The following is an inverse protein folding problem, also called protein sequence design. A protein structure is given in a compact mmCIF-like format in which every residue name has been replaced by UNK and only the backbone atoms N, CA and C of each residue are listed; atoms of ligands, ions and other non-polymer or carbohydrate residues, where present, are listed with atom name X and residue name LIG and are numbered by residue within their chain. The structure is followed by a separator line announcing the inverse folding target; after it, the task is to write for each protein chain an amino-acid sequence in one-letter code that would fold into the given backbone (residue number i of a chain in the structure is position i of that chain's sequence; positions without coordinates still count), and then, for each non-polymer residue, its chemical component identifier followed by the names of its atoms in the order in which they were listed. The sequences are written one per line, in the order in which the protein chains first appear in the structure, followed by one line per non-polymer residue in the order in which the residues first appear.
data_IF_257967512652
#
_entry.id   IF_257967512652
#
_cell.length_a   1.000
_cell.length_b   1.000
_cell.length_c   1.000
_cell.angle_alpha   90.00
_cell.angle_beta   90.00
_cell.angle_gamma   90.00
#
_symmetry.space_group_name_H-M   'P 1'
#
loop_
_entity.id
_entity.type
_entity.pdbx_description
1 polymer ?
#
# COMPACT_ATOMS: atom_id res chain seq x y z
N UNK A 1 21.77 3.61 20.06
CA UNK A 1 21.11 4.16 20.41
C UNK A 1 19.98 4.19 21.99
N UNK A 2 20.06 4.67 22.61
CA UNK A 2 19.51 4.54 24.00
C UNK A 2 17.51 4.37 23.30
N UNK A 3 16.85 3.68 24.43
CA UNK A 3 15.30 3.67 24.15
C UNK A 3 15.09 4.80 24.18
N UNK A 4 13.57 5.30 23.75
CA UNK A 4 12.78 6.49 23.43
C UNK A 4 12.24 6.44 24.93
N UNK A 5 12.17 7.70 25.33
CA UNK A 5 11.61 7.11 26.77
C UNK A 5 10.02 7.75 26.21
N UNK A 6 8.57 7.07 26.61
CA UNK A 6 7.67 7.26 26.12
C UNK A 6 7.42 8.50 27.00
N UNK A 7 6.36 9.62 26.35
CA UNK A 7 6.29 10.84 26.85
C UNK A 7 4.48 10.99 26.77
N UNK A 8 3.93 9.81 26.09
CA UNK A 8 2.55 9.93 25.54
C UNK A 8 1.93 9.09 27.17
N UNK A 9 0.45 8.97 27.32
CA UNK A 9 -0.26 7.82 27.97
C UNK A 9 -0.33 6.20 27.87
N UNK A 10 0.07 5.52 28.54
CA UNK A 10 0.26 4.67 28.25
C UNK A 10 -0.68 3.88 29.47
N UNK A 11 -1.59 2.76 28.54
CA UNK A 11 -1.56 2.10 27.44
C UNK A 11 -2.32 3.45 26.23
N UNK A 12 -2.10 4.00 24.95
CA UNK A 12 -2.63 4.76 24.15
C UNK A 12 -4.11 4.42 23.80
N UNK A 13 -3.57 2.85 23.46
CA UNK A 13 -4.88 2.15 22.74
C UNK A 13 -5.34 1.24 24.03
N UNK A 14 -5.88 1.20 25.26
CA UNK A 14 -6.32 0.15 25.49
C UNK A 14 -7.23 -0.68 25.12
N UNK A 15 -8.35 -0.55 24.97
CA UNK A 15 -9.28 -1.93 23.67
C UNK A 15 -8.84 -2.33 22.70
N UNK A 16 -7.50 -1.97 22.02
CA UNK A 16 -7.31 -2.70 20.94
C UNK A 16 -6.16 -3.36 20.76
N UNK A 17 -4.79 -2.94 21.51
CA UNK A 17 -3.81 -3.45 21.56
C UNK A 17 -2.96 -3.38 23.02
N UNK A 18 -1.94 -4.20 23.43
CA UNK A 18 -1.16 -4.54 24.04
C UNK A 18 -0.13 -5.02 24.15
N UNK A 19 0.79 -4.23 24.90
CA UNK A 19 2.28 -3.97 24.29
C UNK A 19 2.66 -4.59 26.10
N UNK A 20 3.42 -5.79 25.28
CA UNK A 20 4.46 -6.59 26.13
C UNK A 20 5.99 -6.08 25.74
N UNK A 21 6.28 -5.10 27.28
CA UNK A 21 7.84 -5.16 27.43
C UNK A 21 8.63 -6.14 27.37
N UNK A 22 9.76 -6.00 27.07
CA UNK A 22 10.79 -6.51 27.17
C UNK A 22 12.11 -6.05 27.60
N UNK A 23 12.66 -5.57 28.94
CA UNK A 23 13.57 -4.73 29.21
C UNK A 23 15.02 -5.21 28.99
N UNK A 24 15.13 -5.85 28.32
CA UNK A 24 16.55 -6.95 28.34
C UNK A 24 17.02 -6.72 26.47
N UNK A 25 16.11 -6.48 25.69
CA UNK A 25 16.64 -6.69 24.39
C UNK A 25 15.70 -6.29 22.85
N UNK A 26 15.27 -4.86 23.40
CA UNK A 26 14.39 -4.20 22.39
C UNK A 26 13.61 -5.30 21.62
N UNK A 27 13.32 -5.92 22.28
CA UNK A 27 12.35 -7.15 21.94
C UNK A 27 10.74 -6.90 22.35
N UNK A 28 10.01 -6.08 22.81
CA UNK A 28 9.18 -5.41 23.04
C UNK A 28 8.29 -5.65 21.89
N UNK A 29 6.89 -6.03 21.97
CA UNK A 29 6.11 -6.81 20.59
C UNK A 29 4.77 -5.94 21.46
N UNK A 30 3.53 -5.97 20.17
CA UNK A 30 2.17 -5.62 20.61
C UNK A 30 1.39 -6.93 19.66
N UNK A 31 0.28 -6.71 20.91
CA UNK A 31 -0.42 -7.63 20.87
C UNK A 31 -1.99 -7.43 20.52
N UNK A 32 -2.90 -7.81 19.45
CA UNK A 32 -3.97 -7.24 19.17
C UNK A 32 -4.81 -7.80 20.51
N UNK A 33 -6.03 -6.60 21.06
CA UNK A 33 -7.08 -7.14 22.06
C UNK A 33 -8.26 -7.13 21.74
N UNK A 34 -8.57 -6.88 20.18
CA UNK A 34 -9.51 -7.36 20.03
C UNK A 34 -9.81 -8.26 18.51
N UNK A 35 -10.97 -9.04 18.25
CA UNK A 35 -11.23 -9.15 16.63
C UNK A 35 -11.34 -7.89 15.88
N UNK A 36 -10.95 -8.02 14.80
CA UNK A 36 -10.93 -7.47 13.08
C UNK A 36 -11.12 -8.15 12.01
N UNK A 37 -12.02 -7.69 11.21
CA UNK A 37 -12.35 -8.37 9.64
C UNK A 37 -11.09 -7.87 8.90
N UNK A 38 -10.83 -8.60 8.33
CA UNK A 38 -9.86 -8.22 6.40
C UNK A 38 -10.27 -6.75 6.39
N UNK A 39 -9.12 -5.78 6.28
CA UNK A 39 -9.66 -4.58 6.03
C UNK A 39 -10.17 -3.56 6.84
N UNK A 40 -9.93 -4.30 7.91
CA UNK A 40 -11.37 -2.94 9.01
C UNK A 40 -9.64 -2.09 9.35
N UNK A 41 -10.44 -0.49 9.70
CA UNK A 41 -9.73 0.29 10.40
C UNK A 41 -9.13 -0.52 12.05
N UNK A 42 -8.01 -0.70 12.01
CA UNK A 42 -7.66 -0.88 13.23
C UNK A 42 -7.49 0.41 14.06
N UNK A 43 -6.74 1.67 13.58
CA UNK A 43 -6.20 2.80 14.32
C UNK A 43 -6.38 3.84 13.42
N UNK A 44 -6.58 5.15 13.73
CA UNK A 44 -6.49 6.15 13.05
C UNK A 44 -4.77 6.87 13.14
N UNK A 45 -3.94 7.80 12.76
CA UNK A 45 -3.18 8.71 12.48
C UNK A 45 -3.56 9.60 12.82
N UNK A 46 -4.10 10.10 14.09
CA UNK A 46 -4.54 11.47 14.39
C UNK A 46 -3.27 12.40 15.01
N UNK A 47 -3.77 13.56 14.30
CA UNK A 47 -2.86 14.88 14.50
C UNK A 47 -3.44 16.07 15.60
N UNK A 48 -3.86 15.85 16.85
CA UNK A 48 -2.40 15.04 17.42
C UNK A 48 -3.58 13.71 18.22
N UNK A 49 -2.47 12.61 18.59
CA UNK A 49 -1.26 12.90 19.03
C UNK A 49 0.28 12.92 17.87
N UNK A 50 -0.51 12.48 16.88
CA UNK A 50 0.99 12.39 15.42
C UNK A 50 1.38 13.51 15.65
N UNK A 51 2.69 13.98 15.38
CA UNK A 51 3.71 14.95 14.78
C UNK A 51 4.27 14.83 13.79
N UNK A 52 4.89 15.83 13.28
CA UNK A 52 5.25 16.20 12.01
C UNK A 52 6.67 15.61 12.57
N UNK A 53 8.04 14.94 11.93
CA UNK A 53 9.50 15.04 12.25
C UNK A 53 10.18 15.08 11.43
N UNK A 54 11.02 16.10 11.75
CA UNK A 54 12.09 16.76 10.77
C UNK A 54 12.74 15.61 10.37
N UNK A 55 13.52 15.10 10.84
CA UNK A 55 14.61 13.56 10.54
C UNK A 55 13.68 12.26 10.62
N UNK A 56 14.37 11.79 9.95
CA UNK A 56 13.95 10.52 10.11
C UNK A 56 14.41 9.75 11.28
N UNK A 57 14.40 8.67 12.05
CA UNK A 57 15.04 7.93 13.33
C UNK A 57 14.02 6.71 13.31
N UNK A 58 14.56 5.40 14.26
CA UNK A 58 14.21 4.20 14.14
C UNK A 58 12.48 4.35 15.49
N UNK A 59 12.14 5.52 15.14
CA UNK A 59 10.96 5.75 15.67
C UNK A 59 9.48 6.33 15.39
N UNK A 60 10.34 7.16 13.83
CA UNK A 60 9.09 7.67 12.82
C UNK A 60 8.84 6.89 11.74
N UNK A 61 7.86 7.24 11.45
CA UNK A 61 7.45 6.74 10.29
C UNK A 61 7.03 7.62 9.33
N UNK A 62 7.77 7.30 7.68
CA UNK A 62 7.79 8.11 6.60
C UNK A 62 6.21 7.85 5.80
N UNK A 63 5.64 9.45 5.99
CA UNK A 63 4.29 9.95 5.53
C UNK A 63 4.34 10.15 4.12
N UNK A 64 5.45 10.70 3.18
CA UNK A 64 5.77 11.10 2.37
C UNK A 64 7.03 11.03 1.68
N UNK A 65 7.68 11.55 0.69
CA UNK A 65 8.84 11.52 -0.23
C UNK A 65 9.78 12.07 1.14
N UNK A 66 9.82 13.42 1.42
CA UNK A 66 10.29 14.53 2.21
C UNK A 66 9.77 14.58 4.08
N UNK A 67 8.87 13.50 4.19
CA UNK A 67 7.89 13.71 5.08
C UNK A 67 7.79 12.31 6.04
N UNK A 68 8.26 12.84 7.54
CA UNK A 68 7.73 11.48 8.62
C UNK A 68 6.85 12.41 9.70
N UNK A 69 6.65 10.94 10.22
CA UNK A 69 5.82 11.68 11.69
C UNK A 69 6.05 10.89 12.81
N UNK A 70 5.89 11.42 13.90
CA UNK A 70 5.90 10.61 15.46
C UNK A 70 4.63 10.24 15.58
N UNK A 71 4.81 9.06 16.42
CA UNK A 71 2.97 8.53 16.32
C UNK A 71 2.45 8.55 17.53
N UNK A 72 3.88 9.54 18.58
CA UNK A 72 3.40 9.77 19.73
C UNK A 72 2.17 8.67 21.00
N UNK A 73 2.70 7.46 20.45
CA UNK A 73 1.59 6.63 21.00
C UNK A 73 2.10 4.96 20.94
N UNK A 74 1.24 4.25 21.78
CA UNK A 74 2.13 3.04 21.69
C UNK A 74 2.21 1.93 20.65
N UNK A 75 1.19 2.49 20.07
CA UNK A 75 1.53 2.14 17.89
C UNK A 75 2.75 2.09 17.77
N UNK A 76 3.88 2.95 18.36
CA UNK A 76 5.32 2.55 17.97
C UNK A 76 5.93 1.33 18.10
N UNK A 77 5.58 0.80 18.97
CA UNK A 77 5.79 -0.69 19.48
C UNK A 77 5.52 -2.12 18.46
N UNK A 78 4.60 -1.40 17.53
CA UNK A 78 4.10 -2.49 16.50
C UNK A 78 5.49 -2.73 15.49
N UNK A 79 5.66 -4.40 15.34
CA UNK A 79 7.22 -4.68 15.17
C UNK A 79 7.08 -5.30 13.48
N UNK A 80 7.90 -5.37 13.02
CA UNK A 80 7.83 -5.64 11.26
C UNK A 80 7.93 -7.42 10.94
N UNK A 81 6.87 -7.23 10.22
CA UNK A 81 6.83 -8.68 9.43
C UNK A 81 6.67 -8.69 7.92
N UNK A 82 7.50 -9.64 7.65
CA UNK A 82 7.42 -10.12 6.09
C UNK A 82 6.29 -10.30 5.68
N UNK A 83 4.86 -10.76 6.38
CA UNK A 83 3.46 -11.37 6.34
C UNK A 83 3.04 -10.54 7.32
N UNK A 84 3.04 -9.04 7.08
CA UNK A 84 2.37 -8.32 8.70
C UNK A 84 0.60 -8.57 8.50
N UNK A 85 0.29 -8.45 9.55
CA UNK A 85 -1.12 -8.12 10.37
C UNK A 85 -1.82 -6.62 9.88
N UNK A 86 -0.71 -6.02 9.62
CA UNK A 86 -1.22 -4.49 9.47
C UNK A 86 -0.72 -3.87 8.23
N UNK A 87 -1.49 -2.88 8.16
CA UNK A 87 -1.11 -2.09 6.76
C UNK A 87 -1.26 -0.46 7.68
N UNK A 88 0.08 0.41 7.02
CA UNK A 88 0.20 1.50 7.42
C UNK A 88 0.06 2.43 6.25
N UNK A 89 -1.32 2.62 5.64
CA UNK A 89 -1.52 3.80 4.95
C UNK A 89 -1.80 5.09 5.56
N UNK A 90 -0.29 5.79 5.19
CA UNK A 90 -0.01 7.00 5.48
C UNK A 90 -0.41 7.97 4.96
N UNK A 91 -0.85 7.61 3.43
CA UNK A 91 -1.52 8.70 2.59
C UNK A 91 -2.71 9.07 3.11
N UNK A 92 -3.63 8.05 3.78
CA UNK A 92 -5.09 8.37 4.09
C UNK A 92 -4.75 8.06 5.76
N UNK A 93 -4.14 8.14 6.19
CA UNK A 93 -3.42 8.33 7.84
C UNK A 93 -4.73 7.53 8.85
N UNK A 94 -4.72 6.45 7.85
CA UNK A 94 -5.26 5.44 9.07
C UNK A 94 -4.17 3.66 9.16
N UNK A 95 -4.42 2.91 9.83
CA UNK A 95 -4.35 1.58 9.87
C UNK A 95 -4.91 0.93 9.68
N UNK A 96 -4.80 -0.02 9.05
CA UNK A 96 -5.78 -1.14 8.04
C UNK A 96 -5.16 -2.70 8.76
N UNK A 97 -6.33 -3.32 9.14
CA UNK A 97 -5.92 -4.84 9.29
C UNK A 97 -5.51 -5.66 7.63
N UNK A 98 -4.74 -6.27 7.82
CA UNK A 98 -4.26 -7.45 6.71
C UNK A 98 -5.77 -8.43 6.44
N UNK A 99 -5.17 -8.91 5.09
CA UNK A 99 -6.15 -9.70 4.62
C UNK A 99 -6.72 -10.86 5.54
N UNK A 100 -5.86 -11.65 6.25
CA UNK A 100 -6.35 -12.36 7.34
C UNK A 100 -7.17 -12.14 7.98
N UNK A 101 -7.69 -10.49 8.09
CA UNK A 101 -8.00 -10.00 9.85
C UNK A 101 -7.27 -10.49 10.96
N UNK A 102 -7.94 -9.86 12.18
CA UNK A 102 -6.94 -10.06 13.37
C UNK A 102 -7.63 -11.05 14.85
N UNK A 103 -6.89 -11.43 15.62
CA UNK A 103 -7.28 -12.45 16.28
C UNK A 103 -6.90 -11.80 17.59
N UNK A 104 -7.24 -11.62 19.06
CA UNK A 104 -6.75 -10.98 20.04
C UNK A 104 -5.92 -12.17 20.73
N UNK A 105 -4.88 -11.74 20.99
CA UNK A 105 -3.55 -12.47 21.17
C UNK A 105 -2.22 -12.35 20.03
N UNK A 106 -2.73 -12.18 18.57
CA UNK A 106 -1.81 -12.12 17.37
C UNK A 106 -1.21 -10.73 17.09
N UNK A 107 0.06 -11.12 16.91
CA UNK A 107 0.62 -10.00 17.25
C UNK A 107 0.70 -9.00 15.98
N UNK A 108 0.52 -7.23 16.05
CA UNK A 108 0.31 -6.68 15.35
C UNK A 108 2.43 -6.41 14.91
N UNK A 109 1.77 -6.45 13.52
CA UNK A 109 3.51 -6.37 12.53
C UNK A 109 3.31 -5.00 11.19
N UNK A 110 3.73 -4.58 10.94
CA UNK A 110 3.54 -3.88 9.17
C UNK A 110 4.67 -4.41 8.53
N UNK A 111 4.82 -4.13 7.11
CA UNK A 111 6.25 -4.55 6.22
C UNK A 111 6.78 -3.37 6.37
N UNK A 112 7.50 -2.86 7.02
CA UNK A 112 8.28 -1.38 7.48
C UNK A 112 8.56 -0.60 5.76
N UNK A 113 9.60 -1.65 5.00
CA UNK A 113 9.44 -1.70 3.83
C UNK A 113 8.37 -0.31 2.46
N UNK A 114 6.58 -0.57 3.24
CA UNK A 114 5.92 -0.09 2.88
C UNK A 114 5.69 0.84 2.96
N UNK A 115 6.42 1.87 4.32
CA UNK A 115 6.55 3.24 4.63
C UNK A 115 7.87 3.82 4.32
N UNK A 116 8.65 2.95 4.68
CA UNK A 116 10.12 3.40 4.52
C UNK A 116 10.99 3.23 2.83
N UNK A 117 11.41 4.51 2.60
CA UNK A 117 12.06 4.32 1.18
C UNK A 117 13.91 3.84 1.83
N UNK A 118 14.42 4.30 2.50
CA UNK A 118 15.78 3.92 3.38
C UNK A 118 15.53 4.27 5.02
N UNK A 119 15.36 2.87 5.66
CA UNK A 119 15.73 2.93 6.80
C UNK A 119 16.53 3.58 7.79
N UNK A 120 16.65 4.48 8.66
CA UNK A 120 17.46 5.15 9.87
C UNK A 120 18.17 3.90 10.20
N UNK A 121 17.43 2.74 10.49
CA UNK A 121 18.39 1.70 11.35
C UNK A 121 17.95 0.03 10.39
N UNK A 122 18.85 -0.17 9.08
CA UNK A 122 19.05 -1.51 9.22
C UNK A 122 18.92 -2.69 9.97
N UNK A 123 18.27 -3.49 9.39
CA UNK A 123 18.65 -4.81 10.75
C UNK A 123 18.11 -6.24 9.86
N UNK A 124 18.67 -7.11 10.71
CA UNK A 124 18.21 -8.92 10.45
C UNK A 124 17.12 -9.24 10.49
N UNK A 125 15.90 -9.61 10.20
CA UNK A 125 14.48 -9.86 10.23
C UNK A 125 14.67 -11.26 11.31
N UNK A 126 13.58 -11.37 12.07
CA UNK A 126 13.59 -12.42 13.05
C UNK A 126 12.02 -12.84 12.77
N UNK A 127 11.53 -12.06 12.00
CA UNK A 127 9.90 -12.34 12.04
C UNK A 127 9.07 -14.54 11.45
N UNK A 128 10.30 -15.20 11.02
CA UNK A 128 10.08 -16.22 11.27
C UNK A 128 8.79 -16.46 9.70
N UNK A 129 8.86 -16.02 9.40
CA UNK A 129 7.04 -16.31 8.10
C UNK A 129 8.04 -17.07 6.69
N UNK A 130 7.70 -18.01 6.09
CA UNK A 130 8.38 -18.74 5.37
C UNK A 130 8.91 -17.74 4.31
N UNK A 131 8.37 -16.45 3.94
CA UNK A 131 8.62 -15.54 2.48
C UNK A 131 9.71 -14.77 3.08
N UNK A 132 9.91 -14.78 4.55
CA UNK A 132 11.16 -13.63 5.01
C UNK A 132 12.18 -13.44 3.89
N UNK A 133 12.19 -11.92 4.02
CA UNK A 133 13.18 -11.77 3.38
C UNK A 133 14.75 -11.31 3.67
N UNK A 134 14.84 -11.59 5.05
CA UNK A 134 16.28 -11.28 5.59
C UNK A 134 16.52 -10.06 5.80
N UNK A 135 17.78 -9.59 5.34
CA UNK A 135 18.05 -8.19 5.92
C UNK A 135 17.09 -7.29 5.36
N UNK A 136 16.54 -6.04 6.44
CA UNK A 136 15.67 -4.76 5.98
C UNK A 136 16.87 -3.62 6.02
N UNK A 137 16.58 -2.86 4.80
CA UNK A 137 16.93 -1.70 5.34
C UNK A 137 16.39 -0.32 4.32
N UNK A 138 15.13 -0.68 3.77
CA UNK A 138 14.10 0.11 3.35
C UNK A 138 14.12 -0.11 1.80
N UNK A 139 12.55 0.21 1.50
CA UNK A 139 12.49 -0.21 -0.28
C UNK A 139 13.07 0.05 -1.30
N UNK A 140 14.39 1.08 -1.09
CA UNK A 140 14.93 1.26 -1.86
C UNK A 140 16.01 0.56 -2.71
N UNK A 141 16.27 -0.32 -1.45
CA UNK A 141 17.75 -1.11 -1.93
C UNK A 141 16.84 -2.81 -2.00
N UNK A 142 15.30 -3.12 -1.99
CA UNK A 142 14.89 -4.26 -2.42
C UNK A 142 14.61 -4.32 -3.57
N UNK A 143 14.38 -5.67 -4.16
CA UNK A 143 14.54 -6.04 -5.35
C UNK A 143 12.89 -6.04 -5.96
N UNK A 144 12.39 -6.30 -6.94
CA UNK A 144 10.68 -5.95 -6.93
C UNK A 144 10.17 -7.08 -7.14
N UNK A 145 10.42 -8.34 -6.95
CA UNK A 145 10.17 -9.45 -6.61
C UNK A 145 10.17 -9.56 -5.29
N UNK A 146 10.92 -8.94 -4.34
CA UNK A 146 10.75 -9.10 -2.70
C UNK A 146 9.77 -8.37 -2.21
N UNK A 147 9.23 -7.13 -3.24
CA UNK A 147 8.21 -6.11 -3.02
C UNK A 147 6.56 -6.37 -3.45
N UNK A 148 6.97 -7.67 -4.26
CA UNK A 148 5.51 -8.27 -5.20
C UNK A 148 4.72 -9.00 -4.14
N UNK A 149 3.16 -8.35 -4.36
CA UNK A 149 2.18 -8.95 -3.21
C UNK A 149 1.84 -8.16 -2.10
N UNK A 150 2.67 -6.93 -2.06
CA UNK A 150 2.67 -6.67 -0.75
C UNK A 150 2.40 -5.34 -0.83
N UNK A 151 1.05 -5.02 -0.27
CA UNK A 151 0.63 -2.93 -0.32
C UNK A 151 2.00 -2.09 0.25
N UNK A 152 2.23 -1.09 -1.00
CA UNK A 152 3.14 -0.16 -0.62
C UNK A 152 2.91 1.35 -1.04
N UNK A 153 2.84 2.32 0.10
CA UNK A 153 2.25 3.79 0.11
C UNK A 153 2.30 4.39 -0.76
N UNK A 154 1.60 5.09 -1.32
CA UNK A 154 1.80 6.08 -2.53
C UNK A 154 3.25 6.67 -2.92
N UNK A 155 4.04 7.28 -1.91
CA UNK A 155 5.60 7.48 -1.53
C UNK A 155 6.72 6.46 -2.10
N UNK A 156 6.19 5.38 -2.00
CA UNK A 156 6.90 4.61 -2.16
C UNK A 156 6.78 3.93 -3.42
N UNK A 157 5.76 3.22 -3.81
CA UNK A 157 5.93 3.35 -5.53
C UNK A 157 6.04 4.26 -6.21
N UNK A 158 5.87 6.18 -5.92
CA UNK A 158 6.88 6.75 -7.19
C UNK A 158 8.34 6.62 -6.87
N UNK A 159 8.60 6.39 -5.66
CA UNK A 159 10.23 6.48 -5.66
C UNK A 159 10.93 5.30 -6.13
N UNK A 160 10.11 3.70 -5.94
CA UNK A 160 10.33 2.94 -6.90
C UNK A 160 10.23 2.78 -8.50
N UNK A 161 9.47 4.10 -9.39
CA UNK A 161 9.42 3.93 -10.59
C UNK A 161 10.33 5.14 -10.80
N UNK A 162 10.49 6.28 -9.80
CA UNK A 162 11.98 6.80 -10.36
C UNK A 162 13.24 5.95 -10.24
N UNK A 163 13.59 5.35 -9.28
CA UNK A 163 14.50 4.65 -9.32
C UNK A 163 14.81 3.82 -10.70
N UNK A 164 13.89 2.75 -11.17
CA UNK A 164 13.85 1.82 -12.18
C UNK A 164 14.04 2.79 -12.92
N UNK A 165 13.63 3.82 -13.59
CA UNK A 165 13.54 4.88 -14.81
C UNK A 165 14.93 5.10 -14.73
N UNK A 166 15.38 5.25 -14.04
CA UNK A 166 16.92 6.08 -13.74
C UNK A 166 18.15 4.55 -14.09
N UNK A 167 17.40 3.59 -13.87
CA UNK A 167 18.50 2.50 -13.91
C UNK A 167 18.24 2.00 -15.06
N UNK A 168 17.20 2.33 -15.76
CA UNK A 168 16.97 2.13 -17.05
C UNK A 168 17.49 2.76 -18.11
N UNK A 169 17.43 3.97 -17.64
CA UNK A 169 18.42 5.50 -18.69
C UNK A 169 19.87 4.91 -18.91
N UNK A 170 20.07 4.80 -17.19
CA UNK A 170 21.49 4.56 -17.47
C UNK A 170 22.62 3.25 -18.28
N UNK A 171 21.52 2.09 -18.32
CA UNK A 171 22.05 1.17 -19.07
C UNK A 171 21.91 1.53 -20.51
N UNK A 172 20.63 1.80 -20.33
CA UNK A 172 20.51 2.46 -22.24
C UNK A 172 22.07 3.48 -22.80
N UNK A 173 22.14 4.15 -21.84
CA UNK A 173 23.53 4.79 -21.77
C UNK A 173 24.58 4.44 -22.01
N UNK A 174 24.89 3.31 -21.43
CA UNK A 174 26.00 2.54 -21.43
C UNK A 174 26.42 1.36 -22.44
N UNK A 175 25.26 1.31 -23.06
CA UNK A 175 25.12 0.36 -24.68
C UNK A 175 25.30 1.45 -25.20
N UNK A 176 24.95 2.60 -25.87
CA UNK A 176 25.26 3.26 -26.82
C UNK A 176 26.86 3.88 -26.56
N UNK A 177 27.34 3.55 -25.20
CA UNK A 177 28.94 3.63 -25.01
C UNK A 177 29.92 2.91 -26.09
N UNK A 178 29.51 1.93 -25.93
CA UNK A 178 30.12 0.46 -26.69
C UNK A 178 30.63 -0.21 -28.10
N UNK A 179 29.46 1.04 -28.81
CA UNK A 179 29.36 0.67 -30.13
C UNK A 179 30.44 1.83 -30.97
N UNK A 180 31.43 2.41 -30.17
CA UNK A 180 32.58 3.10 -30.86
C UNK A 180 33.67 1.94 -31.45
N UNK A 181 33.80 1.58 -32.36
CA UNK A 181 34.10 0.80 -33.23
C UNK A 181 35.81 1.21 -33.96
N UNK A 182 36.68 1.07 -33.28
CA UNK A 182 38.13 1.79 -33.60
C UNK A 182 38.62 1.39 -35.35
N UNK A 183 38.92 2.57 -36.18
CA UNK A 183 39.44 2.61 -36.96
C UNK A 183 40.94 3.63 -37.08
N UNK A 184 41.89 2.90 -36.84
CA UNK A 184 43.24 3.75 -37.01
C UNK A 184 43.23 4.28 -38.51
N UNK A 185 43.88 5.33 -38.48
CA UNK A 185 44.64 6.05 -39.87
C UNK A 185 45.14 7.02 -39.70
N UNK A 186 45.97 6.98 -39.84
CA UNK A 186 47.16 8.81 -39.78
C UNK A 186 47.60 9.00 -41.12
N UNK A 187 47.65 10.60 -41.12
CA UNK A 187 48.55 11.38 -41.37
C UNK A 187 48.68 12.38 -41.82
N UNK A 188 49.37 13.81 -41.16
CA UNK A 188 49.96 14.82 -42.10
C UNK A 188 48.73 16.34 -41.73
N UNK A 189 49.57 16.96 -41.42
CA UNK A 189 49.99 18.68 -41.09
C UNK A 189 49.38 19.22 -42.21
N UNK A 190 48.54 20.74 -41.50
CA UNK A 190 49.30 22.06 -42.49
C UNK A 190 48.20 23.01 -41.89
N UNK A 191 48.71 24.22 -40.64
CA UNK A 191 49.27 24.96 -40.86
C UNK A 191 47.86 25.69 -40.98
N UNK A 192 48.15 27.19 -40.22
CA UNK A 192 48.12 28.92 -39.89
C UNK A 192 47.13 29.29 -41.21
N UNK A 193 45.84 30.33 -40.74
CA UNK A 193 46.32 31.75 -40.33
C UNK A 193 45.18 32.77 -39.55
N UNK A 194 45.43 33.77 -39.01
CA UNK A 194 44.87 34.54 -38.19
C UNK A 194 43.40 35.66 -38.35
N UNK A 195 42.99 35.78 -37.36
CA UNK A 195 42.24 37.11 -37.84
C UNK A 195 40.92 37.80 -36.82
N UNK A 196 41.73 38.30 -35.76
CA UNK A 196 40.96 38.84 -34.76
C UNK A 196 39.86 39.90 -35.19
N UNK A 197 38.92 40.53 -34.04
CA UNK A 197 38.55 41.86 -33.64
C UNK A 197 36.45 41.87 -33.63
N UNK A 198 36.11 42.17 -33.13
CA UNK A 198 35.76 42.92 -31.50
C UNK A 198 34.41 43.65 -31.24
N UNK A 199 34.29 43.87 -29.83
CA UNK A 199 32.97 44.10 -29.60
C UNK A 199 32.06 45.12 -30.07
N UNK A 200 30.35 44.74 -29.89
CA UNK A 200 29.90 45.83 -28.70
C UNK A 200 28.72 45.52 -28.74
N UNK A 201 28.07 46.43 -27.62
CA UNK A 201 26.72 45.93 -27.11
C UNK A 201 25.93 46.59 -27.52
N UNK A 202 24.34 45.99 -27.30
CA UNK A 202 22.89 46.81 -27.55
C UNK A 202 21.58 46.27 -27.09
N UNK A 203 21.20 46.38 -25.95
CA UNK A 203 19.98 46.47 -25.19
C UNK A 203 19.10 47.23 -26.06
N UNK A 204 17.92 46.68 -26.60
CA UNK A 204 16.73 47.51 -26.77
C UNK A 204 15.32 46.71 -27.59
N UNK A 205 14.42 47.40 -27.04
CA UNK A 205 13.15 46.88 -26.83
C UNK A 205 12.50 46.97 -28.35
N UNK A 206 11.27 45.96 -28.32
CA UNK A 206 9.88 46.09 -28.91
C UNK A 206 9.09 46.58 -30.56
N UNK A 207 8.25 46.67 -30.93
CA UNK A 207 6.84 45.70 -30.28
C UNK A 207 6.44 45.10 -31.71
N UNK A 208 5.59 43.78 -31.57
CA UNK A 208 4.54 43.70 -32.12
C UNK A 208 3.43 44.54 -32.99
N UNK A 209 3.19 44.05 -34.24
CA UNK A 209 1.87 44.66 -35.34
C UNK A 209 1.18 43.36 -35.30
N UNK A 210 -0.37 43.11 -34.59
CA UNK A 210 -1.00 42.36 -35.26
C UNK A 210 -1.13 42.27 -37.04
N UNK A 211 -2.03 41.32 -37.24
CA UNK A 211 -2.92 40.95 -38.78
C UNK A 211 -3.99 40.33 -38.27
N UNK A 212 -4.84 40.30 -37.48
CA UNK A 212 -6.65 39.55 -37.87
C UNK A 212 -6.32 39.04 -39.06
N UNK A 213 -6.73 37.90 -39.25
CA UNK A 213 -7.59 36.92 -40.11
C UNK A 213 -8.37 35.98 -39.23
N UNK A 214 -9.53 36.19 -39.66
CA UNK A 214 -11.03 35.34 -39.23
C UNK A 214 -10.63 34.23 -39.74
N UNK A 215 -10.40 33.23 -38.81
CA UNK A 215 -11.21 31.45 -39.42
C UNK A 215 -12.06 30.77 -38.00
N UNK A 216 -13.17 31.18 -38.31
CA UNK A 216 -13.90 30.54 -37.22
C UNK A 216 -13.62 28.95 -37.59
N UNK A 217 -13.25 28.13 -36.78
CA UNK A 217 -13.16 26.74 -36.58
C UNK A 217 -13.17 26.04 -35.37
N UNK A 218 -14.23 25.61 -35.55
CA UNK A 218 -15.05 25.30 -33.51
C UNK A 218 -14.30 24.44 -33.43
N UNK A 219 -13.69 24.44 -31.81
CA UNK A 219 -13.24 23.69 -30.94
C UNK A 219 -14.37 22.69 -30.04
N UNK A 220 -14.84 21.54 -31.16
CA UNK A 220 -14.82 20.51 -30.43
C UNK A 220 -13.98 19.61 -30.17
N UNK A 221 -13.34 19.98 -28.87
CA UNK A 221 -12.39 19.35 -28.63
C UNK A 221 -13.08 18.75 -26.85
N UNK A 222 -14.08 18.43 -26.64
CA UNK A 222 -14.09 18.02 -25.08
C UNK A 222 -12.92 16.81 -24.57
N UNK A 223 -12.29 17.34 -23.78
CA UNK A 223 -10.92 16.83 -23.28
C UNK A 223 -11.18 15.53 -23.30
N UNK A 224 -10.73 14.56 -24.01
CA UNK A 224 -10.72 13.09 -23.99
C UNK A 224 -9.97 12.49 -23.26
N UNK A 225 -8.97 12.90 -22.18
CA UNK A 225 -8.53 12.59 -21.11
C UNK A 225 -9.09 12.68 -19.94
N UNK A 226 -10.05 13.65 -19.96
CA UNK A 226 -10.90 13.81 -18.91
C UNK A 226 -12.12 13.09 -18.40
N UNK A 227 -12.70 12.75 -20.23
CA UNK A 227 -13.74 11.80 -20.28
C UNK A 227 -13.26 10.40 -20.05
N UNK A 228 -12.27 9.99 -20.64
CA UNK A 228 -11.79 8.54 -20.45
C UNK A 228 -11.30 8.45 -18.56
N UNK A 229 -10.69 9.43 -18.14
CA UNK A 229 -10.77 9.47 -16.24
C UNK A 229 -12.17 9.33 -15.79
N UNK A 230 -13.29 9.97 -15.85
CA UNK A 230 -14.26 9.85 -15.98
C UNK A 230 -14.90 8.68 -15.50
N UNK A 231 -14.76 8.00 -16.90
CA UNK A 231 -14.99 6.64 -17.66
C UNK A 231 -14.49 5.59 -16.79
N UNK A 232 -13.28 5.60 -16.52
CA UNK A 232 -12.91 4.93 -15.20
C UNK A 232 -12.94 4.77 -14.32
N UNK A 233 -13.29 5.99 -13.74
CA UNK A 233 -14.44 6.29 -12.17
C UNK A 233 -15.49 5.85 -11.73
N UNK A 234 -16.66 5.58 -13.12
CA UNK A 234 -17.73 4.98 -13.13
C UNK A 234 -17.85 3.13 -13.51
N UNK A 235 -16.58 2.68 -13.94
CA UNK A 235 -16.35 1.80 -13.98
C UNK A 235 -15.52 1.03 -13.10
N UNK A 236 -15.00 1.68 -12.16
CA UNK A 236 -14.43 1.25 -10.51
C UNK A 236 -15.60 1.56 -9.73
N UNK A 237 -16.45 2.08 -10.00
CA UNK A 237 -17.52 2.19 -8.82
C UNK A 237 -18.69 1.04 -9.45
N UNK A 238 -19.30 0.84 -10.58
CA UNK A 238 -19.44 -0.54 -11.01
C UNK A 238 -19.22 -1.70 -10.29
N UNK A 239 -17.86 -2.28 -10.41
CA UNK A 239 -17.07 -3.25 -9.55
C UNK A 239 -17.13 -2.92 -8.41
N UNK A 240 -17.08 -1.65 -7.69
CA UNK A 240 -17.44 -1.54 -6.14
C UNK A 240 -18.82 -2.39 -5.68
N UNK A 241 -19.67 -1.69 -6.41
CA UNK A 241 -21.18 -2.33 -6.33
C UNK A 241 -21.38 -3.20 -6.92
N UNK A 242 -21.11 -4.10 -7.55
CA UNK A 242 -20.85 -5.35 -8.07
C UNK A 242 -20.40 -6.78 -6.90
N UNK A 243 -19.18 -6.11 -6.34
CA UNK A 243 -18.49 -6.95 -5.02
C UNK A 243 -19.46 -6.49 -3.68
N UNK A 244 -20.23 -5.44 -3.41
CA UNK A 244 -21.15 -5.24 -2.66
C UNK A 244 -22.16 -6.38 -2.85
N UNK A 245 -22.29 -6.23 -3.77
CA UNK A 245 -24.05 -7.16 -4.30
C UNK A 245 -23.54 -8.53 -4.07
N UNK A 246 -22.28 -9.18 -4.08
CA UNK A 246 -22.03 -10.04 -4.05
C UNK A 246 -21.38 -10.87 -2.33
N UNK A 247 -21.17 -9.84 -1.87
CA UNK A 247 -21.10 -10.03 -0.52
C UNK A 247 -22.46 -10.08 0.00
N UNK A 248 -23.40 -9.93 -0.36
CA UNK A 248 -24.80 -9.53 0.49
C UNK A 248 -25.56 -10.69 -0.33
N UNK A 249 -25.34 -11.23 -0.74
CA UNK A 249 -25.32 -12.79 -1.49
C UNK A 249 -24.87 -13.62 -1.00
N UNK A 250 -23.63 -13.49 -0.70
CA UNK A 250 -22.66 -14.83 0.30
C UNK A 250 -23.52 -14.49 1.65
N UNK A 251 -23.97 -13.51 2.49
CA UNK A 251 -24.26 -13.30 3.68
C UNK A 251 -25.79 -14.18 3.91
N UNK A 252 -26.62 -14.03 2.50
CA UNK A 252 -27.92 -14.40 2.38
C UNK A 252 -27.43 -16.13 2.05
N UNK A 253 -26.81 -16.54 1.62
CA UNK A 253 -26.15 -17.95 1.29
C UNK A 253 -26.12 -18.70 2.81
N UNK A 254 -25.78 -18.15 3.50
CA UNK A 254 -24.99 -18.40 4.78
C UNK A 254 -26.23 -18.40 5.87
N UNK A 255 -27.09 -17.43 5.76
CA UNK A 255 -28.92 -17.49 6.18
C UNK A 255 -29.66 -18.55 5.87
N UNK A 256 -29.91 -18.61 4.75
CA UNK A 256 -30.48 -19.70 4.00
C UNK A 256 -29.56 -21.06 4.44
N UNK A 257 -28.49 -21.49 4.56
CA UNK A 257 -27.88 -22.49 5.03
C UNK A 257 -28.54 -22.66 6.73
N UNK A 258 -28.57 -21.95 7.37
CA UNK A 258 -29.21 -21.81 9.30
C UNK A 258 -30.59 -22.24 9.15
N UNK A 259 -31.52 -21.85 8.11
CA UNK A 259 -32.40 -22.37 7.68
C UNK A 259 -33.01 -23.50 7.26
N UNK A 260 -32.57 -24.26 6.49
CA UNK A 260 -32.05 -25.59 6.56
C UNK A 260 -31.70 -26.50 7.38
N UNK A 261 -31.11 -26.03 8.31
CA UNK A 261 -30.35 -26.80 9.62
C UNK A 261 -31.06 -27.38 10.54
N UNK A 262 -32.53 -25.91 10.65
CA UNK A 262 -33.80 -25.85 11.86
C UNK A 262 -34.80 -26.79 11.05
N UNK A 263 -35.00 -26.41 9.93
CA UNK A 263 -36.03 -27.57 8.91
C UNK A 263 -35.48 -29.27 9.41
N UNK A 264 -34.37 -29.39 9.15
CA UNK A 264 -34.11 -30.42 9.42
C UNK A 264 -34.19 -30.96 10.58
N UNK A 265 -35.06 -30.62 11.22
CA UNK A 265 -35.44 -31.86 12.88
C UNK A 265 -36.50 -31.78 12.58
N UNK A 266 -37.35 -32.34 11.66
CA UNK A 266 -38.73 -33.06 11.83
C UNK A 266 -37.88 -34.49 12.48
N UNK A 267 -38.34 -34.73 13.47
CA UNK A 267 -38.02 -36.48 13.79
C UNK A 267 -38.19 -37.49 12.85
N UNK A 268 -37.56 -38.22 12.98
CA UNK A 268 -37.55 -39.32 12.32
C UNK A 268 -38.73 -40.35 12.42
N UNK A 269 -39.21 -41.31 11.29
CA UNK A 269 -40.61 -42.25 11.52
C UNK A 269 -40.77 -43.01 12.72
N UNK A 270 -41.85 -42.35 13.74
CA UNK A 270 -41.95 -43.08 14.93
C UNK A 270 -41.87 -44.41 15.35
N UNK A 271 -41.99 -45.18 16.54
CA UNK A 271 -41.68 -46.89 15.77
C UNK A 271 -42.85 -47.60 15.47
N UNK A 272 -44.25 -46.30 15.28
CA UNK A 272 -45.53 -46.54 14.71
C UNK A 272 -45.88 -46.61 13.09
N UNK A 273 -44.62 -46.22 12.63
CA UNK A 273 -44.25 -46.30 11.16
C UNK A 273 -43.30 -47.53 10.37
N UNK A 274 -42.37 -47.80 11.88
CA UNK A 274 -41.84 -49.03 11.33
C UNK A 274 -42.30 -50.60 11.47
N UNK A 275 -43.76 -50.32 11.93
CA UNK A 275 -44.19 -51.79 12.15
C UNK A 275 -45.42 -52.44 11.05
N UNK A 276 -45.56 -51.82 10.38
CA UNK A 276 -46.02 -52.43 9.06
C UNK A 276 -47.67 -52.29 9.25
N UNK A 277 -48.47 -51.91 10.51
CA UNK A 277 -49.80 -51.89 10.03
C UNK A 277 -50.51 -51.36 8.95
N UNK A 278 -50.31 -51.36 7.76
CA UNK A 278 -51.33 -51.16 6.79
C UNK A 278 -52.25 -51.84 6.84
N UNK A 279 -53.48 -51.16 7.11
CA UNK A 279 -55.03 -52.21 6.53
C UNK A 279 -55.89 -52.51 8.21
N UNK A 280 -57.11 -51.28 8.17
CA UNK A 280 -57.82 -51.72 8.91
C UNK A 280 -59.50 -50.62 8.97
N UNK A 281 -59.26 -50.47 8.11
CA UNK A 281 -61.66 -50.18 8.26
C UNK A 281 -61.95 -49.20 9.04
N UNK A 282 -62.64 -47.81 8.70
CA UNK A 282 -64.21 -47.58 8.51
C UNK A 282 -64.52 -47.58 9.45
N UNK A 283 -64.90 -46.07 10.42
CA UNK A 283 -66.81 -46.14 10.63
C UNK A 283 -66.93 -44.44 10.48
N UNK A 284 -67.91 -44.42 10.23
CA UNK A 284 -68.43 -42.57 10.56
C UNK A 284 -69.40 -43.06 11.59
N UNK A 285 -69.75 -41.06 12.31
CA UNK A 285 -70.70 -40.99 12.52
C UNK A 285 -70.57 -40.77 14.26
N UNK A 286 -71.14 -39.69 15.09
CA UNK A 286 -72.42 -38.98 15.05
C UNK A 286 -71.30 -37.64 15.55
#
# INVERSE_FOLDING_TARGET
MAPLTPHWSQPSHPDIQEVVINEAAFTSKSLSKAVFPPFGVFAKLDFPPCTSADEPTYATVQMGRDAHLNLNSDLLYINHSCEPSLIFDTGNLNILVGPKGLQPGEELTFFYPSTEWHMAQPFDCLCGTPTCRGRISGARDMADAQLEGLWLNGHIRELLEERNSNKSTATAAAVSGKNGVSSNGTTAAAVSENGTTAASNGNGYLPLQGKDKTAATAVNGSDQTAQALHSAVEQAEKMVEAARHALVMYFRGLEGQQQQQEGALRRGPTSRELSGEMGGDTAVSV
#
